data_IF_274035431052
#
_entry.id   IF_274035431052
#
_cell.length_a   1.000
_cell.length_b   1.000
_cell.length_c   1.000
_cell.angle_alpha   90.00
_cell.angle_beta   90.00
_cell.angle_gamma   90.00
#
_symmetry.space_group_name_H-M   'P 1'
#
loop_
_entity.id
_entity.type
_entity.pdbx_description
1 polymer ?
#
# COMPACT_ATOMS: atom_id res chain seq x y z
N UNK A 1 -11.61 -1.68 -19.45
CA UNK A 1 -11.24 -1.90 -18.05
C UNK A 1 -12.44 -2.34 -17.32
N UNK A 2 -12.89 -3.18 -16.91
CA UNK A 2 -14.01 -3.55 -15.98
C UNK A 2 -13.82 -2.78 -14.28
N UNK A 3 -15.31 -2.80 -13.78
CA UNK A 3 -14.87 -1.63 -12.56
C UNK A 3 -14.93 -2.53 -11.65
N UNK A 4 -14.38 -4.05 -11.28
CA UNK A 4 -14.03 -4.84 -10.37
C UNK A 4 -12.46 -4.35 -10.71
N UNK A 5 -11.78 -4.20 -12.17
CA UNK A 5 -9.96 -4.07 -11.95
C UNK A 5 -10.04 -2.72 -11.18
N UNK A 6 -11.08 -1.79 -11.05
CA UNK A 6 -10.39 -0.48 -10.90
C UNK A 6 -10.60 -0.48 -9.24
N UNK A 7 -11.64 -1.59 -9.13
CA UNK A 7 -11.80 -1.59 -7.39
C UNK A 7 -10.50 -2.27 -6.37
N UNK A 8 -10.06 -3.27 -6.84
CA UNK A 8 -8.72 -3.94 -6.38
C UNK A 8 -6.92 -2.97 -6.43
N UNK A 9 -7.25 -2.26 -7.57
CA UNK A 9 -6.16 -1.01 -7.43
C UNK A 9 -6.32 -0.13 -6.53
N UNK A 10 -7.36 -0.58 -5.58
CA UNK A 10 -7.87 1.03 -4.83
C UNK A 10 -7.88 0.68 -3.36
N UNK A 11 -8.13 -0.93 -3.09
CA UNK A 11 -7.97 -1.39 -2.21
C UNK A 11 -6.55 -1.48 -1.25
N UNK A 12 -6.23 -1.42 0.04
CA UNK A 12 -4.74 -1.40 0.98
C UNK A 12 -4.93 -1.95 2.17
N UNK A 13 -4.44 -3.51 1.81
CA UNK A 13 -5.05 -4.75 3.29
C UNK A 13 -3.90 -4.19 4.23
N UNK A 14 -4.11 -3.99 5.36
CA UNK A 14 -3.43 -3.41 6.06
C UNK A 14 -3.48 -4.38 7.48
N UNK A 15 -1.93 -5.46 7.53
CA UNK A 15 -1.88 -6.53 8.51
C UNK A 15 -0.93 -5.65 9.55
N UNK A 16 -0.60 -6.21 10.49
CA UNK A 16 0.34 -5.37 11.30
C UNK A 16 1.83 -6.66 11.11
N UNK A 17 3.09 -5.59 11.02
CA UNK A 17 4.12 -6.20 10.53
C UNK A 17 4.30 -6.61 9.08
N UNK A 18 3.02 -6.93 8.46
CA UNK A 18 3.15 -7.03 6.97
C UNK A 18 3.57 -6.01 5.82
N UNK A 19 4.20 -6.07 4.91
CA UNK A 19 4.40 -5.14 3.81
C UNK A 19 3.27 -4.57 2.93
N UNK A 20 3.41 -3.34 2.60
CA UNK A 20 1.82 -2.84 2.47
C UNK A 20 1.85 -3.07 1.11
N UNK A 21 1.23 -4.14 0.17
CA UNK A 21 1.04 -4.77 -0.91
C UNK A 21 -0.32 -4.54 -1.34
N UNK A 22 -1.08 -4.09 -2.15
CA UNK A 22 -1.82 -4.17 -3.23
C UNK A 22 -2.34 -4.63 -4.83
N UNK A 23 -3.29 -4.23 -5.12
CA UNK A 23 -3.23 -4.63 -6.60
C UNK A 23 -4.56 -6.28 -6.94
N UNK A 24 -4.44 -5.98 -7.71
CA UNK A 24 -5.64 -7.08 -7.84
C UNK A 24 -5.19 -8.50 -8.50
N UNK A 25 -3.53 -8.24 -8.27
CA UNK A 25 -2.96 -9.59 -8.35
C UNK A 25 -1.10 -9.36 -7.01
N UNK A 26 -1.88 -8.71 -6.79
CA UNK A 26 -0.87 -8.23 -5.31
C UNK A 26 0.66 -8.00 -6.15
N UNK A 27 0.55 -7.36 -7.02
CA UNK A 27 1.92 -6.83 -7.49
C UNK A 27 2.07 -5.45 -7.74
N UNK A 28 1.48 -4.41 -6.41
CA UNK A 28 2.17 -3.20 -6.44
C UNK A 28 2.34 -3.24 -5.08
N UNK A 29 2.96 -2.27 -4.18
CA UNK A 29 3.55 -2.02 -2.63
C UNK A 29 3.88 -0.39 -2.93
N UNK A 30 3.88 -0.08 -1.49
CA UNK A 30 4.28 1.38 -1.34
C UNK A 30 5.94 1.37 -0.80
N UNK A 31 6.59 1.80 -1.49
CA UNK A 31 8.18 1.77 -1.32
C UNK A 31 8.36 3.27 -0.28
N UNK A 32 9.16 3.54 -0.20
CA UNK A 32 9.74 4.81 0.74
C UNK A 32 10.75 4.98 -0.17
N UNK A 33 11.04 6.11 -0.76
CA UNK A 33 12.44 6.92 -1.31
C UNK A 33 12.63 8.31 -0.66
N UNK A 34 13.63 7.61 0.33
CA UNK A 34 14.06 8.31 1.64
C UNK A 34 12.73 8.58 2.35
N UNK A 35 11.79 9.48 2.44
CA UNK A 35 10.87 9.92 3.19
C UNK A 35 9.38 10.17 2.22
N UNK A 36 9.69 10.01 0.84
CA UNK A 36 8.58 10.34 -0.01
C UNK A 36 7.69 8.98 -0.05
N UNK A 37 6.42 8.64 0.48
CA UNK A 37 5.86 7.39 -0.64
C UNK A 37 5.82 7.28 -2.13
N UNK A 38 6.13 6.20 -2.37
CA UNK A 38 5.94 6.04 -4.11
C UNK A 38 5.00 4.38 -4.34
N UNK A 39 4.29 4.52 -4.94
CA UNK A 39 3.61 2.99 -5.41
C UNK A 39 4.55 2.01 -6.64
N UNK A 40 5.10 1.52 -6.55
CA UNK A 40 6.16 0.65 -7.32
C UNK A 40 5.48 -0.93 -7.40
N UNK A 41 5.62 -1.57 -8.48
CA UNK A 41 5.31 -2.70 -9.39
C UNK A 41 6.49 -3.92 -8.61
N UNK A 42 6.04 -4.83 -7.93
CA UNK A 42 7.02 -5.40 -7.42
C UNK A 42 7.32 -6.28 -8.63
N UNK A 43 8.46 -7.40 -8.72
CA UNK A 43 9.18 -7.91 -9.99
C UNK A 43 10.46 -7.49 -10.00
N UNK A 44 10.79 -6.83 -11.00
CA UNK A 44 11.68 -6.62 -11.81
C UNK A 44 12.76 -5.89 -10.51
N UNK A 45 12.75 -4.67 -10.42
CA UNK A 45 13.59 -3.77 -9.53
C UNK A 45 13.24 -3.75 -7.67
N UNK A 46 11.92 -4.35 -7.60
CA UNK A 46 11.44 -3.84 -6.58
C UNK A 46 10.69 -5.90 -6.07
N UNK A 47 11.36 -6.04 -4.83
CA UNK A 47 10.71 -7.23 -3.90
C UNK A 47 9.68 -6.52 -2.86
N UNK A 48 9.15 -7.84 -2.27
CA UNK A 48 8.13 -7.36 -0.94
C UNK A 48 9.14 -7.02 0.25
N UNK A 49 10.36 -7.10 0.32
CA UNK A 49 11.42 -6.70 1.04
C UNK A 49 11.88 -5.52 1.07
N UNK A 50 11.64 -4.61 0.03
CA UNK A 50 11.75 -3.55 -0.55
C UNK A 50 10.87 -2.19 0.34
N UNK A 51 9.42 -3.14 0.71
CA UNK A 51 8.38 -2.19 0.68
C UNK A 51 8.21 -1.70 2.26
N UNK A 52 7.61 -0.75 2.43
CA UNK A 52 6.99 0.21 3.67
C UNK A 52 6.46 -1.24 4.68
N UNK A 53 6.93 -1.52 5.48
CA UNK A 53 6.32 -2.90 6.62
C UNK A 53 4.89 -1.66 7.57
N UNK A 54 4.02 -2.03 7.29
CA UNK A 54 2.83 -1.60 8.71
C UNK A 54 2.95 -2.14 9.89
N UNK A 55 2.72 -0.84 10.60
CA UNK A 55 3.18 -0.97 12.20
C UNK A 55 1.87 -0.07 12.89
N UNK A 56 1.20 -0.91 13.29
CA UNK A 56 -0.20 -0.30 13.71
C UNK A 56 0.35 0.92 14.88
N UNK A 57 1.25 0.55 15.56
CA UNK A 57 1.59 1.77 16.58
C UNK A 57 2.37 2.64 16.11
N UNK A 58 2.75 3.07 15.33
CA UNK A 58 3.58 4.34 14.53
C UNK A 58 2.54 5.08 13.78
N UNK A 59 3.00 6.31 14.70
CA UNK A 59 2.40 7.69 13.96
C UNK A 59 2.48 8.31 13.22
N UNK A 60 4.07 7.76 12.75
CA UNK A 60 4.07 8.22 11.48
C UNK A 60 3.45 7.46 10.04
N UNK A 61 3.64 6.35 10.51
CA UNK A 61 2.92 5.37 9.26
C UNK A 61 1.21 5.60 9.09
N UNK A 62 0.80 5.85 10.51
CA UNK A 62 -0.31 6.25 10.20
C UNK A 62 -0.92 7.37 9.76
N UNK A 63 -0.33 8.87 10.13
CA UNK A 63 -0.14 10.04 9.27
C UNK A 63 0.19 10.09 7.76
N UNK A 64 0.91 8.88 7.41
CA UNK A 64 0.69 8.83 6.30
C UNK A 64 0.10 7.69 5.38
N UNK A 65 -0.43 7.09 5.67
CA UNK A 65 -1.51 5.94 5.44
C UNK A 65 -2.69 7.08 5.03
N UNK A 66 -3.04 8.05 5.98
CA UNK A 66 -4.57 8.81 6.30
C UNK A 66 -4.15 9.49 5.10
N UNK A 67 -2.74 10.57 4.14
CA UNK A 67 -3.18 10.86 3.53
C UNK A 67 -3.04 10.44 2.01
N UNK A 68 -3.04 9.72 1.59
CA UNK A 68 -3.25 8.44 0.79
C UNK A 68 -4.40 8.50 0.19
N UNK A 69 -5.72 8.56 0.78
CA UNK A 69 -7.21 8.81 0.03
C UNK A 69 -7.47 10.08 -0.32
N UNK A 70 -6.51 11.10 -0.57
CA UNK A 70 -6.69 12.35 -0.72
C UNK A 70 -5.86 12.57 -2.66
N UNK A 71 -4.92 11.36 -3.12
CA UNK A 71 -4.29 11.30 -3.94
C UNK A 71 -4.43 10.26 -4.55
N UNK A 72 -4.78 10.41 -6.15
CA UNK A 72 -5.29 9.43 -6.60
C UNK A 72 -4.17 8.39 -7.29
N UNK A 73 -3.15 8.23 -7.11
CA UNK A 73 -1.89 7.61 -7.48
C UNK A 73 -1.96 6.15 -6.62
N UNK A 74 -2.31 6.73 -4.79
CA UNK A 74 -2.26 5.89 -3.93
C UNK A 74 -3.73 5.09 -3.74
N UNK A 75 -4.08 3.97 -3.35
CA UNK A 75 -5.17 3.46 -2.58
C UNK A 75 -5.92 4.15 -1.45
N UNK A 76 -7.34 4.33 -2.37
CA UNK A 76 -7.73 5.20 -1.71
C UNK A 76 -9.09 4.24 -0.51
N UNK A 77 -8.90 3.10 -0.45
CA UNK A 77 -9.77 2.33 0.87
C UNK A 77 -8.39 1.53 1.78
N UNK A 78 -8.96 2.21 2.33
CA UNK A 78 -7.57 1.30 3.71
C UNK A 78 -8.63 0.58 4.61
N UNK A 79 -8.26 -1.05 4.63
CA UNK A 79 -8.65 -2.18 5.11
C UNK A 79 -7.88 -3.01 6.72
N UNK A 80 -8.35 -2.55 7.59
CA UNK A 80 -7.65 -3.25 8.64
C UNK A 80 -7.73 -4.73 8.59
N UNK A 81 -7.16 -5.79 8.65
CA UNK A 81 -7.10 -6.90 8.87
C UNK A 81 -6.37 -7.52 9.60
N UNK A 82 -7.19 -8.06 10.81
CA UNK A 82 -7.10 -8.65 12.12
C UNK A 82 -7.35 -10.25 12.05
N UNK A 83 -6.43 -11.14 12.21
CA UNK A 83 -6.77 -12.39 12.22
C UNK A 83 -7.28 -13.19 13.61
#
# INVERSE_FOLDING_TARGET
MTEKETKADKVLWLENNKPLVFGKEMNKGIHLDGNVPKVVEIGDKWSTDDLLVHNETDWTIAMLLSSFTYQDEFPNQLVFFTL
#
